data_IF_948317338681
#
_entry.id   IF_948317338681
#
_cell.length_a   1.000
_cell.length_b   1.000
_cell.length_c   1.000
_cell.angle_alpha   90.00
_cell.angle_beta   90.00
_cell.angle_gamma   90.00
#
_symmetry.space_group_name_H-M   'P 1'
#
loop_
_entity.id
_entity.type
_entity.pdbx_description
1 polymer ?
#
# COMPACT_ATOMS: atom_id res chain seq x y z
N UNK A 1 40.47 11.30 22.61
CA UNK A 1 39.39 11.71 22.02
C UNK A 1 38.39 11.49 21.74
N UNK A 2 37.43 12.12 21.47
CA UNK A 2 35.41 11.99 21.59
C UNK A 2 35.65 10.33 21.48
N UNK A 3 35.01 9.71 22.01
CA UNK A 3 34.08 8.12 21.97
C UNK A 3 32.61 8.09 21.36
N UNK A 4 32.02 7.13 20.34
CA UNK A 4 30.99 7.12 20.23
C UNK A 4 30.36 6.09 21.01
N UNK A 5 28.91 6.25 21.25
CA UNK A 5 27.99 5.12 21.72
C UNK A 5 28.59 3.99 21.29
N UNK A 6 28.19 3.08 22.21
CA UNK A 6 28.45 1.82 22.24
C UNK A 6 27.54 0.82 21.13
N UNK A 7 26.66 1.52 20.51
CA UNK A 7 25.33 0.80 19.50
C UNK A 7 25.97 1.16 18.60
N UNK A 8 27.20 2.17 18.04
CA UNK A 8 27.98 2.08 16.75
C UNK A 8 27.07 3.16 15.83
N UNK A 9 26.06 4.25 17.33
CA UNK A 9 25.00 5.14 16.15
C UNK A 9 25.67 6.70 15.83
N UNK A 10 27.29 6.11 16.36
CA UNK A 10 27.83 7.77 16.20
C UNK A 10 27.54 8.93 16.80
N UNK A 11 26.89 8.67 18.57
CA UNK A 11 26.86 9.92 18.65
C UNK A 11 27.92 10.13 19.93
N UNK A 12 28.38 11.10 19.70
CA UNK A 12 29.43 12.23 20.47
C UNK A 12 29.76 11.72 22.10
N UNK A 13 30.38 11.11 22.88
CA UNK A 13 30.51 11.43 24.59
C UNK A 13 31.32 12.40 24.23
N UNK A 14 30.94 13.25 24.68
CA UNK A 14 32.09 14.43 25.27
C UNK A 14 33.12 13.82 26.29
N UNK A 15 34.28 14.15 25.83
CA UNK A 15 35.70 13.78 26.07
C UNK A 15 35.75 15.14 27.69
N UNK A 16 36.60 14.21 28.70
CA UNK A 16 36.57 14.52 30.56
C UNK A 16 37.71 15.54 30.11
N UNK A 17 38.01 15.77 29.08
CA UNK A 17 39.65 16.63 29.04
C UNK A 17 39.51 18.02 28.53
N UNK A 18 38.10 18.63 28.22
CA UNK A 18 37.65 19.93 27.61
C UNK A 18 37.63 20.50 28.71
N UNK A 19 37.28 21.99 29.25
CA UNK A 19 36.85 22.92 30.22
C UNK A 19 34.91 22.14 30.20
N UNK A 20 34.81 22.33 31.20
CA UNK A 20 33.09 22.23 31.40
C UNK A 20 32.15 22.93 31.10
N UNK A 21 31.59 22.76 29.50
CA UNK A 21 30.17 23.66 29.30
C UNK A 21 29.19 22.60 29.18
N UNK A 22 28.48 22.60 30.11
CA UNK A 22 27.11 22.17 30.26
C UNK A 22 25.84 22.24 29.23
N UNK A 23 26.22 23.61 28.69
CA UNK A 23 25.38 23.64 27.39
C UNK A 23 25.35 23.50 26.38
N UNK A 24 26.88 23.12 26.02
CA UNK A 24 27.87 22.35 24.60
C UNK A 24 27.45 20.98 24.70
N UNK A 25 27.78 20.51 26.18
CA UNK A 25 27.36 19.16 26.37
C UNK A 25 25.54 18.56 25.77
N UNK A 26 24.88 19.33 26.61
CA UNK A 26 23.83 19.37 26.58
C UNK A 26 22.81 19.36 24.89
N UNK A 27 23.41 20.57 24.10
CA UNK A 27 23.41 20.34 22.91
C UNK A 27 23.77 19.61 21.96
N UNK A 28 24.46 18.90 22.02
CA UNK A 28 25.45 18.13 21.62
C UNK A 28 24.67 16.40 21.50
N UNK A 29 24.07 15.98 22.79
CA UNK A 29 23.37 14.90 23.36
C UNK A 29 21.89 15.17 22.30
N UNK A 30 21.29 16.37 22.73
CA UNK A 30 20.08 17.18 22.40
C UNK A 30 20.15 16.45 20.83
N UNK A 31 21.24 17.21 20.26
CA UNK A 31 20.58 17.08 18.54
C UNK A 31 21.42 16.07 17.94
N UNK A 32 21.93 14.97 18.37
CA UNK A 32 22.71 14.03 17.91
C UNK A 32 21.25 12.82 17.93
N UNK A 33 20.00 12.95 19.55
CA UNK A 33 19.44 12.23 19.71
C UNK A 33 18.39 12.52 19.03
N UNK A 34 18.13 14.10 18.89
CA UNK A 34 16.72 14.44 18.16
C UNK A 34 16.66 14.08 16.81
N UNK A 35 17.24 14.35 15.97
CA UNK A 35 17.58 13.11 14.82
C UNK A 35 17.56 11.85 14.24
N UNK A 36 18.00 10.88 15.38
CA UNK A 36 18.33 9.90 15.92
C UNK A 36 17.40 8.99 16.91
N UNK A 37 16.30 9.33 17.65
CA UNK A 37 15.31 8.65 18.14
C UNK A 37 15.05 7.15 17.44
N UNK A 38 15.09 7.32 16.05
CA UNK A 38 14.95 5.92 15.39
C UNK A 38 16.29 5.36 14.40
N UNK A 39 16.95 4.16 14.99
CA UNK A 39 17.90 3.69 14.65
C UNK A 39 17.94 3.91 12.75
N UNK A 40 19.01 4.55 12.23
CA UNK A 40 18.55 4.54 10.56
C UNK A 40 19.85 3.32 10.25
N UNK A 41 19.65 2.39 9.37
CA UNK A 41 20.04 1.15 8.34
C UNK A 41 19.81 1.49 6.70
N UNK A 42 21.26 1.50 6.13
CA UNK A 42 20.64 1.43 4.56
C UNK A 42 19.91 0.61 4.23
N UNK A 43 19.90 -0.85 4.47
CA UNK A 43 18.97 -1.70 4.33
C UNK A 43 18.47 -3.12 5.54
N UNK A 44 17.62 -3.56 5.39
CA UNK A 44 17.43 -5.00 6.65
C UNK A 44 18.65 -6.02 6.54
N UNK A 45 19.59 -6.07 5.55
CA UNK A 45 20.79 -6.76 5.76
C UNK A 45 22.15 -6.06 6.69
N UNK A 46 22.19 -4.52 6.64
CA UNK A 46 22.73 -3.81 6.77
C UNK A 46 22.59 -3.78 8.23
N UNK A 47 21.13 -3.18 8.34
CA UNK A 47 21.14 -3.45 9.78
C UNK A 47 21.17 -5.05 11.03
N UNK A 48 20.49 -6.29 10.26
CA UNK A 48 20.96 -7.28 10.76
C UNK A 48 22.52 -7.48 11.18
N UNK A 49 23.03 -7.11 10.06
CA UNK A 49 24.61 -7.33 10.47
C UNK A 49 25.12 -6.26 11.60
N UNK A 50 24.90 -5.03 11.87
CA UNK A 50 25.18 -4.30 12.57
C UNK A 50 24.42 -4.88 14.14
N UNK A 51 22.83 -5.51 14.34
CA UNK A 51 22.33 -5.36 15.43
C UNK A 51 22.08 -7.41 15.24
N UNK A 52 23.40 -8.31 15.92
CA UNK A 52 23.30 -9.27 15.58
C UNK A 52 22.07 -10.08 16.83
N UNK A 53 22.43 -9.43 18.01
CA UNK A 53 21.57 -9.51 19.51
C UNK A 53 20.43 -8.41 19.48
N UNK A 54 19.39 -8.25 18.60
CA UNK A 54 18.33 -6.72 19.16
C UNK A 54 17.58 -7.38 20.17
N UNK A 55 16.80 -6.19 21.02
CA UNK A 55 16.36 -6.42 22.15
C UNK A 55 14.72 -5.68 21.43
N UNK A 56 13.59 -6.40 22.19
CA UNK A 56 12.32 -6.40 22.20
C UNK A 56 12.49 -4.51 22.48
N UNK A 57 11.69 -3.89 21.29
CA UNK A 57 11.54 -2.34 21.67
C UNK A 57 12.58 -1.70 20.57
N UNK A 58 13.42 -2.35 20.09
CA UNK A 58 14.21 -1.45 19.47
C UNK A 58 13.46 -1.00 18.17
N UNK A 59 13.39 0.50 17.30
CA UNK A 59 13.32 0.57 16.04
C UNK A 59 14.12 1.29 15.20
N UNK A 60 13.91 0.80 13.94
CA UNK A 60 15.13 1.06 12.81
C UNK A 60 14.49 1.90 11.71
N UNK A 61 14.96 2.69 10.66
CA UNK A 61 14.50 3.20 9.77
C UNK A 61 15.18 2.59 8.56
N UNK A 62 14.72 1.96 7.86
CA UNK A 62 15.62 1.74 6.40
C UNK A 62 15.39 2.51 5.27
N UNK A 63 16.44 3.21 5.42
CA UNK A 63 16.14 3.86 4.02
C UNK A 63 16.03 3.82 2.29
N UNK A 64 16.66 2.70 1.93
CA UNK A 64 16.48 2.22 0.42
C UNK A 64 15.09 1.44 0.38
N UNK A 65 14.78 1.07 1.44
CA UNK A 65 13.59 0.19 1.08
C UNK A 65 12.36 1.48 2.22
N UNK A 66 12.34 2.20 2.39
CA UNK A 66 11.44 3.33 3.03
C UNK A 66 10.98 2.84 3.95
N UNK A 67 11.46 2.15 5.24
CA UNK A 67 10.50 1.61 6.28
C UNK A 67 10.89 2.13 7.33
N UNK A 68 9.58 1.64 8.37
CA UNK A 68 10.20 1.67 9.38
C UNK A 68 9.96 0.46 10.36
N UNK A 69 10.68 0.32 10.84
CA UNK A 69 11.12 -1.51 11.43
C UNK A 69 11.19 -1.49 13.13
N UNK A 70 10.19 -2.21 13.38
CA UNK A 70 10.57 -2.57 15.46
C UNK A 70 10.82 -4.25 15.28
N UNK A 71 11.94 -4.34 16.42
CA UNK A 71 11.73 -5.94 17.04
C UNK A 71 10.67 -5.80 17.55
N UNK A 72 10.03 -6.73 17.68
CA UNK A 72 9.11 -7.48 18.57
C UNK A 72 9.80 -8.47 19.87
N UNK A 73 10.36 -8.76 19.65
CA UNK A 73 11.37 -9.79 20.94
C UNK A 73 11.37 -11.17 20.02
N UNK A 74 10.89 -11.64 18.53
CA UNK A 74 11.21 -12.96 17.92
C UNK A 74 11.64 -11.79 16.49
N UNK A 75 11.18 -11.31 16.48
CA UNK A 75 11.78 -10.62 15.12
C UNK A 75 11.57 -9.11 14.41
N UNK A 76 11.80 -8.61 13.02
CA UNK A 76 12.04 -7.25 12.77
C UNK A 76 10.52 -7.05 12.31
N UNK A 77 9.72 -6.78 12.72
CA UNK A 77 8.50 -6.63 12.04
C UNK A 77 8.53 -4.97 11.40
N UNK A 78 7.52 -5.01 10.11
CA UNK A 78 7.49 -3.51 9.52
C UNK A 78 6.09 -2.56 10.17
N UNK A 79 6.66 -1.50 11.18
CA UNK A 79 5.58 -0.60 11.49
C UNK A 79 5.22 0.63 10.08
N UNK A 80 3.88 0.05 9.90
CA UNK A 80 3.83 0.56 8.30
C UNK A 80 3.64 2.03 7.54
N UNK A 81 4.31 2.31 6.39
CA UNK A 81 4.58 2.81 5.87
C UNK A 81 3.73 3.15 4.46
N UNK A 82 3.53 4.56 4.19
CA UNK A 82 1.86 4.69 3.28
C UNK A 82 1.85 5.72 2.64
N UNK A 83 2.96 6.80 2.06
CA UNK A 83 2.98 7.32 1.17
C UNK A 83 3.38 6.92 -0.49
N UNK A 84 2.54 6.09 -0.70
CA UNK A 84 2.77 5.82 -1.83
C UNK A 84 1.58 6.57 -2.74
N UNK A 85 2.56 7.39 -3.93
CA UNK A 85 1.73 8.12 -4.73
C UNK A 85 0.43 7.44 -5.44
N UNK A 86 -0.76 8.14 -6.03
CA UNK A 86 -1.78 7.13 -6.62
C UNK A 86 -1.32 6.61 -8.03
N UNK A 87 -1.71 5.86 -8.75
CA UNK A 87 -0.94 5.45 -9.75
C UNK A 87 -2.60 5.28 -10.53
N UNK A 88 -2.40 6.03 -12.00
CA UNK A 88 -4.10 5.69 -12.13
C UNK A 88 -3.74 4.35 -13.42
N UNK A 89 -5.42 3.66 -13.25
CA UNK A 89 -5.24 2.80 -13.75
C UNK A 89 -5.85 2.70 -15.07
N UNK A 90 -5.12 2.60 -16.51
CA UNK A 90 -5.46 2.28 -17.66
C UNK A 90 -6.63 1.54 -17.86
N UNK A 91 -7.81 2.31 -18.72
CA UNK A 91 -9.36 1.33 -18.50
C UNK A 91 -9.16 0.49 -19.95
N UNK A 92 -9.62 -0.77 -19.68
CA UNK A 92 -9.97 -1.01 -20.62
C UNK A 92 -11.36 -1.04 -21.78
N UNK A 93 -11.26 -1.15 -23.46
CA UNK A 93 -12.58 -0.48 -23.68
C UNK A 93 -13.88 -0.69 -23.30
N UNK A 94 -15.33 0.22 -23.32
CA UNK A 94 -16.43 -0.30 -22.32
C UNK A 94 -16.21 0.20 -20.84
N UNK A 95 -15.09 0.60 -20.11
CA UNK A 95 -15.26 1.74 -19.15
C UNK A 95 -15.07 2.63 -19.08
N UNK A 96 -15.22 3.44 -18.08
CA UNK A 96 -14.60 5.20 -18.07
C UNK A 96 -14.66 5.33 -16.88
N UNK A 97 -13.69 6.32 -16.31
CA UNK A 97 -13.39 6.77 -15.31
C UNK A 97 -14.44 7.35 -14.37
N UNK A 98 -14.14 7.69 -13.25
CA UNK A 98 -15.33 9.12 -12.29
C UNK A 98 -17.13 8.31 -12.46
N UNK A 99 -17.17 6.79 -12.40
CA UNK A 99 -18.41 6.16 -11.94
C UNK A 99 -19.15 6.76 -10.44
N UNK A 100 -20.14 7.29 -10.73
CA UNK A 100 -20.82 8.25 -9.61
C UNK A 100 -19.99 9.30 -8.88
N UNK A 101 -19.06 10.30 -9.84
CA UNK A 101 -18.50 11.22 -9.36
C UNK A 101 -17.35 10.89 -8.42
N UNK A 102 -16.86 9.35 -8.55
CA UNK A 102 -15.65 9.11 -7.21
C UNK A 102 -14.47 9.39 -7.99
N UNK A 103 -14.37 10.15 -8.97
CA UNK A 103 -12.96 10.05 -9.39
C UNK A 103 -12.47 8.84 -10.69
N UNK A 104 -11.16 9.15 -10.47
CA UNK A 104 -10.61 8.03 -11.40
C UNK A 104 -9.93 6.56 -11.30
N UNK A 105 -10.06 5.61 -11.32
CA UNK A 105 -9.51 4.87 -10.22
C UNK A 105 -8.54 4.30 -10.64
N UNK A 106 -8.00 4.53 -8.99
CA UNK A 106 -6.18 4.45 -8.87
C UNK A 106 -6.28 3.23 -8.02
N UNK A 107 -5.06 2.62 -8.35
CA UNK A 107 -4.13 2.20 -6.72
C UNK A 107 -2.81 2.62 -6.34
N UNK A 108 -2.77 1.94 -5.06
CA UNK A 108 -1.09 2.41 -4.66
C UNK A 108 -0.84 1.31 -4.03
N UNK A 109 0.28 1.08 -3.79
CA UNK A 109 1.15 -0.40 -2.88
C UNK A 109 1.47 0.10 -1.20
N UNK A 110 0.99 -0.02 -0.48
CA UNK A 110 1.31 0.26 1.16
C UNK A 110 1.74 -1.05 1.59
N UNK A 111 2.31 -0.56 2.67
CA UNK A 111 2.37 -2.11 3.66
C UNK A 111 1.43 -1.56 4.86
N UNK A 112 0.65 -2.40 5.10
CA UNK A 112 -0.58 -2.06 5.96
C UNK A 112 -0.30 -3.39 6.94
N UNK A 113 -0.04 -3.63 8.53
CA UNK A 113 0.19 -4.27 8.96
C UNK A 113 0.96 -5.55 8.77
N UNK A 114 2.06 -5.27 8.55
CA UNK A 114 3.49 -5.77 8.12
C UNK A 114 2.98 -6.65 6.48
N UNK A 115 2.01 -6.41 5.90
CA UNK A 115 2.02 -7.04 4.44
C UNK A 115 1.88 -6.11 3.61
N UNK A 116 2.35 -6.54 2.37
CA UNK A 116 2.23 -5.41 1.44
C UNK A 116 0.54 -5.89 0.98
N UNK A 117 -0.29 -4.78 0.46
CA UNK A 117 -1.68 -4.36 0.25
C UNK A 117 -1.51 -3.86 -0.77
N UNK A 118 -2.45 -3.78 -1.77
CA UNK A 118 -3.34 -2.68 -2.92
C UNK A 118 -4.13 -1.79 -1.93
N UNK A 119 -4.07 -0.91 -2.12
CA UNK A 119 -5.09 0.26 -1.96
C UNK A 119 -5.62 0.65 -3.45
N UNK A 120 -7.37 0.27 -3.41
CA UNK A 120 -7.85 0.45 -4.33
C UNK A 120 -9.01 2.08 -3.91
N UNK A 121 -8.86 2.86 -5.08
CA UNK A 121 -10.23 4.34 -5.14
C UNK A 121 -10.63 4.35 -6.43
N UNK A 122 -11.54 5.38 -6.10
CA UNK A 122 -11.70 6.03 -7.40
C UNK A 122 -13.62 5.03 -7.64
N UNK A 123 -14.14 5.43 -9.33
CA UNK A 123 -15.01 4.39 -9.47
C UNK A 123 -14.76 4.59 -10.76
N UNK A 124 -15.85 3.52 -11.51
CA UNK A 124 -16.13 3.47 -12.70
C UNK A 124 -17.62 3.75 -13.57
N UNK A 125 -17.45 4.00 -14.95
CA UNK A 125 -18.82 3.60 -15.58
C UNK A 125 -18.67 2.34 -16.00
N UNK A 126 -19.80 1.91 -16.50
CA UNK A 126 -19.88 0.19 -17.34
C UNK A 126 -20.83 0.59 -18.19
N UNK A 127 -20.09 -0.02 -19.72
CA UNK A 127 -21.19 -0.01 -20.85
C UNK A 127 -20.95 -1.80 -21.12
N UNK A 128 -22.76 -1.96 -21.23
CA UNK A 128 -23.16 -2.96 -21.83
C UNK A 128 -23.27 -3.05 -23.23
N UNK A 129 -22.39 -3.37 -24.14
CA UNK A 129 -22.56 -3.48 -25.60
C UNK A 129 -23.37 -4.55 -26.18
N UNK A 130 -24.23 -4.04 -27.27
CA UNK A 130 -24.57 -5.53 -28.11
C UNK A 130 -26.35 -5.71 -27.33
N UNK A 131 -26.85 -6.77 -28.09
CA UNK A 131 -28.63 -7.28 -28.21
C UNK A 131 -28.40 -9.02 -27.96
N UNK A 132 -28.13 -9.06 -26.67
CA UNK A 132 -28.96 -8.57 -25.32
C UNK A 132 -27.07 -7.94 -24.50
N UNK A 133 -27.54 -7.03 -24.50
CA UNK A 133 -26.16 -6.42 -23.48
C UNK A 133 -25.94 -6.78 -23.12
N UNK A 134 -23.59 -6.87 -22.96
CA UNK A 134 -23.01 -7.77 -21.92
C UNK A 134 -22.04 -7.22 -21.71
N UNK A 135 -21.29 -7.41 -20.27
CA UNK A 135 -20.06 -6.59 -20.01
C UNK A 135 -19.34 -6.95 -20.96
N UNK A 136 -18.72 -5.47 -21.13
CA UNK A 136 -17.50 -5.40 -21.78
C UNK A 136 -16.57 -6.69 -21.70
N UNK A 137 -15.37 -6.57 -22.35
CA UNK A 137 -14.43 -7.54 -22.43
C UNK A 137 -14.40 -8.59 -21.44
N UNK A 138 -15.35 -9.16 -21.07
CA UNK A 138 -15.91 -10.34 -19.89
C UNK A 138 -15.89 -9.87 -18.47
N UNK A 139 -15.88 -8.71 -18.68
CA UNK A 139 -15.91 -7.72 -17.45
C UNK A 139 -14.34 -7.02 -16.58
N UNK A 140 -13.19 -7.75 -17.35
CA UNK A 140 -12.09 -7.43 -17.19
C UNK A 140 -11.91 -5.87 -17.63
N UNK A 141 -11.91 -5.43 -16.58
CA UNK A 141 -11.75 -3.89 -16.58
C UNK A 141 -10.35 -3.02 -16.59
N UNK A 142 -9.25 -3.29 -16.44
CA UNK A 142 -7.98 -3.06 -16.69
C UNK A 142 -7.57 -3.14 -18.10
N UNK A 143 -7.18 -1.97 -18.79
CA UNK A 143 -6.35 -2.14 -20.39
C UNK A 143 -5.29 -3.10 -20.53
N UNK A 144 -4.33 -2.84 -19.65
CA UNK A 144 -3.09 -3.56 -19.20
C UNK A 144 -3.03 -3.94 -17.71
N UNK A 145 -2.01 -5.21 -17.53
CA UNK A 145 -2.30 -5.94 -16.61
C UNK A 145 -1.38 -5.13 -15.80
N UNK A 146 -1.85 -4.39 -14.50
CA UNK A 146 -0.93 -3.80 -13.43
C UNK A 146 0.52 -4.37 -13.11
N UNK A 147 1.30 -3.67 -12.70
CA UNK A 147 2.91 -3.64 -12.35
C UNK A 147 3.07 -4.72 -11.45
N UNK A 148 3.93 -5.83 -12.06
CA UNK A 148 4.45 -7.04 -11.21
C UNK A 148 4.31 -7.06 -9.55
N UNK A 149 5.08 -5.32 -9.00
CA UNK A 149 5.04 -4.77 -7.40
C UNK A 149 3.72 -5.03 -7.16
N UNK A 150 2.56 -4.51 -7.47
CA UNK A 150 0.63 -5.02 -7.66
C UNK A 150 -0.23 -5.60 -8.07
N UNK A 151 0.61 -7.71 -7.78
CA UNK A 151 -0.40 -8.40 -8.41
C UNK A 151 -0.33 -9.54 -7.46
N UNK A 152 -1.16 -10.10 -7.01
CA UNK A 152 -1.67 -10.78 -6.19
C UNK A 152 -1.17 -11.79 -6.15
N UNK A 153 0.00 -13.09 -5.47
CA UNK A 153 0.77 -14.37 -5.88
C UNK A 153 -0.88 -15.42 -5.95
N UNK A 154 -2.37 -14.98 -5.66
CA UNK A 154 -3.34 -15.90 -6.28
C UNK A 154 -4.34 -15.01 -6.14
N UNK A 155 -5.75 -15.75 -6.41
CA UNK A 155 -6.64 -14.41 -7.20
C UNK A 155 -7.44 -14.12 -5.46
N UNK A 156 -7.58 -12.81 -5.61
CA UNK A 156 -8.34 -12.04 -4.38
C UNK A 156 -9.69 -11.38 -5.07
N UNK A 157 -10.84 -11.92 -4.35
CA UNK A 157 -11.99 -11.54 -4.56
C UNK A 157 -12.04 -10.57 -3.58
N UNK A 158 -13.11 -9.59 -3.77
CA UNK A 158 -13.39 -8.20 -2.86
C UNK A 158 -15.03 -8.01 -3.44
N UNK A 159 -15.51 -7.22 -2.61
CA UNK A 159 -17.43 -6.42 -2.78
C UNK A 159 -17.25 -5.06 -2.82
N UNK A 160 -17.35 -5.02 -4.42
CA UNK A 160 -17.76 -3.29 -4.96
C UNK A 160 -19.08 -2.85 -4.66
N UNK A 161 -19.47 -2.22 -4.33
CA UNK A 161 -20.50 -1.12 -4.22
C UNK A 161 -20.77 -1.06 -5.38
N UNK A 162 -22.20 -0.91 -6.05
CA UNK A 162 -22.36 -0.51 -7.34
C UNK A 162 -23.96 -0.04 -7.62
N UNK A 163 -24.18 0.87 -8.33
CA UNK A 163 -25.75 1.40 -8.54
C UNK A 163 -26.97 0.53 -8.37
N UNK A 164 -28.02 0.69 -8.01
CA UNK A 164 -29.14 0.15 -8.43
C UNK A 164 -29.69 0.40 -9.25
N UNK A 165 -29.89 1.87 -9.77
CA UNK A 165 -30.27 2.19 -11.29
C UNK A 165 -30.31 0.90 -12.35
N UNK A 166 -30.61 0.63 -12.96
CA UNK A 166 -30.42 -0.63 -14.05
C UNK A 166 -29.97 -2.02 -13.64
N UNK A 167 -30.00 -2.05 -12.19
CA UNK A 167 -29.38 -3.04 -11.71
C UNK A 167 -30.23 -3.83 -10.57
N UNK A 168 -30.33 -5.06 -9.86
CA UNK A 168 -30.53 -5.68 -9.22
C UNK A 168 -30.12 -5.55 -8.22
N UNK A 169 -28.87 -5.39 -7.99
CA UNK A 169 -27.94 -5.83 -6.82
C UNK A 169 -27.44 -4.19 -6.00
N UNK A 170 -27.06 -4.24 -5.09
CA UNK A 170 -26.44 -3.22 -4.97
C UNK A 170 -24.88 -3.19 -4.72
N UNK A 171 -24.77 -4.46 -4.92
CA UNK A 171 -22.52 -4.94 -4.88
C UNK A 171 -22.71 -6.16 -6.42
N UNK A 172 -21.06 -5.83 -6.64
CA UNK A 172 -20.89 -6.88 -7.23
C UNK A 172 -19.21 -7.35 -6.98
N UNK A 173 -18.80 -8.89 -6.95
CA UNK A 173 -17.72 -9.39 -6.59
C UNK A 173 -16.39 -8.76 -7.97
N UNK A 174 -15.95 -8.63 -7.62
CA UNK A 174 -14.80 -7.57 -7.96
C UNK A 174 -13.33 -8.83 -7.93
N UNK A 175 -12.19 -9.81 -8.94
CA UNK A 175 -11.57 -10.66 -8.74
C UNK A 175 -10.27 -9.72 -9.18
N UNK A 176 -9.28 -9.72 -8.63
CA UNK A 176 -7.87 -9.06 -8.41
C UNK A 176 -7.44 -10.40 -8.78
N UNK A 177 -6.71 -10.44 -10.06
CA UNK A 177 -6.17 -11.85 -10.80
C UNK A 177 -4.78 -11.84 -10.54
N UNK A 178 -3.85 -12.99 -10.39
CA UNK A 178 -2.38 -13.08 -10.19
C UNK A 178 -1.61 -12.73 -11.41
N UNK A 179 -2.68 -12.51 -12.76
CA UNK A 179 -2.23 -11.58 -14.03
C UNK A 179 -2.10 -10.42 -14.08
N UNK A 180 -2.43 -9.41 -13.18
CA UNK A 180 -2.82 -8.24 -13.02
C UNK A 180 -3.97 -7.77 -13.42
N UNK A 181 -4.81 -8.42 -13.90
CA UNK A 181 -6.11 -7.77 -14.11
C UNK A 181 -7.38 -7.50 -13.09
N UNK A 182 -7.70 -6.70 -13.23
CA UNK A 182 -9.29 -6.55 -12.17
C UNK A 182 -10.46 -6.76 -13.45
N UNK A 183 -11.03 -7.48 -12.63
CA UNK A 183 -12.36 -8.08 -13.57
C UNK A 183 -13.76 -8.17 -12.23
N UNK A 184 -14.77 -7.72 -12.95
CA UNK A 184 -16.01 -7.61 -12.67
C UNK A 184 -16.89 -8.93 -13.18
N UNK A 185 -17.12 -9.68 -12.01
CA UNK A 185 -17.81 -10.93 -11.97
C UNK A 185 -19.28 -10.89 -11.70
N UNK A 186 -20.00 -11.86 -12.10
CA UNK A 186 -21.53 -12.26 -12.08
C UNK A 186 -22.35 -10.71 -12.26
N UNK A 187 -21.51 -10.27 -13.58
CA UNK A 187 -22.57 -9.83 -14.38
C UNK A 187 -23.64 -10.15 -14.98
N UNK A 188 -24.99 -10.40 -15.48
CA UNK A 188 -25.82 -10.56 -16.26
C UNK A 188 -26.44 -9.94 -17.98
N UNK A 189 -27.09 -10.56 -18.34
CA UNK A 189 -27.61 -9.91 -19.70
C UNK A 189 -28.83 -8.61 -19.52
N UNK A 190 -29.19 -8.20 -19.85
CA UNK A 190 -30.07 -6.92 -19.81
C UNK A 190 -31.61 -7.74 -20.41
N UNK A 191 -31.41 -8.98 -20.56
CA UNK A 191 -32.86 -9.70 -20.62
C UNK A 191 -32.89 -10.43 -19.26
N UNK A 192 -32.15 -10.24 -18.33
CA UNK A 192 -32.10 -11.35 -17.49
C UNK A 192 -32.83 -11.55 -16.16
N UNK A 193 -33.10 -12.28 -15.41
CA UNK A 193 -33.61 -12.03 -14.00
C UNK A 193 -33.05 -12.97 -13.22
N UNK A 194 -31.86 -12.39 -11.85
CA UNK A 194 -31.99 -11.29 -11.97
C UNK A 194 -31.14 -9.91 -12.93
N UNK A 195 -31.32 -9.19 -13.50
CA UNK A 195 -30.55 -8.13 -13.98
C UNK A 195 -29.16 -7.51 -13.37
N UNK A 196 -28.64 -7.88 -13.39
CA UNK A 196 -27.28 -6.99 -12.70
C UNK A 196 -26.38 -6.42 -13.77
N UNK A 197 -26.95 -5.13 -13.79
CA UNK A 197 -26.07 -4.47 -15.32
C UNK A 197 -25.88 -2.17 -14.43
N UNK A 198 -25.27 -2.74 -13.45
CA UNK A 198 -24.91 -1.39 -13.00
C UNK A 198 -24.23 -0.81 -14.29
N UNK A 199 -24.45 0.65 -14.02
CA UNK A 199 -23.81 1.80 -14.48
C UNK A 199 -22.55 2.25 -13.87
N UNK A 200 -22.79 1.75 -12.97
CA UNK A 200 -21.25 2.31 -12.53
C UNK A 200 -20.60 1.42 -11.20
N UNK A 201 -19.57 1.28 -10.76
CA UNK A 201 -19.21 0.33 -9.69
C UNK A 201 -18.19 1.03 -9.27
N UNK A 202 -17.89 1.45 -7.73
CA UNK A 202 -17.10 1.47 -6.72
C UNK A 202 -15.98 0.91 -5.88
N UNK A 203 -14.33 1.59 -6.30
CA UNK A 203 -13.57 0.92 -5.98
C UNK A 203 -13.12 1.36 -4.62
N UNK A 204 -13.97 2.10 -4.23
CA UNK A 204 -13.47 3.17 -2.75
C UNK A 204 -13.22 1.99 -1.39
N UNK A 205 -12.28 2.32 -1.16
CA UNK A 205 -11.78 1.27 0.55
C UNK A 205 -11.79 0.37 0.15
N UNK A 206 -11.17 -0.10 -1.50
CA UNK A 206 -11.21 -1.76 -1.41
C UNK A 206 -9.39 -2.04 -1.09
N UNK A 207 -9.40 -3.26 -0.56
CA UNK A 207 -7.48 -3.31 -0.37
C UNK A 207 -7.62 -4.88 -0.59
N UNK A 208 -6.43 -5.39 -1.15
CA UNK A 208 -6.11 -6.52 -1.56
C UNK A 208 -4.88 -6.81 -1.19
N UNK A 209 -3.86 -8.31 -0.26
CA UNK A 209 -3.39 -8.70 -0.13
C UNK A 209 -2.03 -9.14 -1.13
N UNK A 210 -1.28 -8.95 -1.59
CA UNK A 210 -0.18 -9.18 -2.06
C UNK A 210 0.51 -10.99 -2.46
#
# INVERSE_FOLDING_TARGET
>A
MPTTDSYGQGIQIAALTDAPNAATLAFNIVDALTGRANMRFASASARNAALPSPAPGMVAVLTTEKLITWYDGSGWVTMGFGAAAWTTISLAAGYGHNGNSNGNLQYRVVNLFGEQTVMLKGGINVTYPGTPGLIANGGVVTGTALPAAARPGALRSLTGACSTTNSDVLSVKIDCRSDGHIEIVGTTSASANPKIQPPWVSFNGLFYSL
#
